data_IF_063678749518
#
_entry.id   IF_063678749518
#
_cell.length_a   1.000
_cell.length_b   1.000
_cell.length_c   1.000
_cell.angle_alpha   90.00
_cell.angle_beta   90.00
_cell.angle_gamma   90.00
#
_symmetry.space_group_name_H-M   'P 1'
#
loop_
_entity.id
_entity.type
_entity.pdbx_description
1 polymer ?
#
# COMPACT_ATOMS: atom_id res chain seq x y z
N UNK A 1 16.63 -6.62 19.12
CA UNK A 1 15.80 -5.41 18.04
C UNK A 1 15.00 -4.92 19.57
N UNK A 2 16.10 -3.19 19.30
CA UNK A 2 15.26 -2.28 20.67
C UNK A 2 13.75 -2.22 19.82
N UNK A 3 12.84 -2.52 20.78
CA UNK A 3 11.62 -1.87 20.68
C UNK A 3 11.57 -0.05 20.62
N UNK A 4 11.67 0.66 20.15
CA UNK A 4 11.41 2.08 19.69
C UNK A 4 10.19 2.49 20.38
N UNK A 5 10.15 2.64 21.46
CA UNK A 5 9.39 3.13 22.48
C UNK A 5 8.36 4.57 21.18
N UNK A 6 7.25 3.59 20.88
CA UNK A 6 6.23 4.86 20.14
C UNK A 6 6.09 6.18 20.89
N UNK A 7 6.53 7.67 19.78
CA UNK A 7 6.15 9.04 20.57
C UNK A 7 5.23 8.84 21.07
N UNK A 8 4.75 9.95 21.87
CA UNK A 8 3.03 10.22 21.74
C UNK A 8 2.28 10.03 21.20
N UNK A 9 2.97 10.92 20.14
CA UNK A 9 2.23 11.32 18.92
C UNK A 9 1.73 10.39 18.22
N UNK A 10 2.48 9.33 17.84
CA UNK A 10 2.25 7.94 17.22
C UNK A 10 1.28 7.06 17.62
N UNK A 11 1.42 7.22 19.29
CA UNK A 11 0.61 6.44 20.22
C UNK A 11 -0.97 6.81 20.07
N UNK A 12 -1.06 8.55 19.17
CA UNK A 12 -2.46 9.24 19.49
C UNK A 12 -2.90 8.39 17.71
N UNK A 13 -2.04 8.72 17.63
CA UNK A 13 -2.76 8.04 15.97
C UNK A 13 -3.23 6.91 16.12
N UNK A 14 -2.06 5.73 16.60
CA UNK A 14 -2.45 4.25 16.88
C UNK A 14 -3.81 4.35 17.15
N UNK A 15 -3.98 4.33 18.46
CA UNK A 15 -5.06 4.79 18.77
C UNK A 15 -6.65 4.91 18.30
N UNK A 16 -6.48 6.27 17.13
CA UNK A 16 -7.39 6.26 16.15
C UNK A 16 -7.35 5.69 15.21
N UNK A 17 -6.30 5.49 14.47
CA UNK A 17 -6.60 4.74 13.44
C UNK A 17 -7.73 2.75 14.06
N UNK A 18 -6.96 2.28 15.09
CA UNK A 18 -7.74 0.97 15.97
C UNK A 18 -9.58 1.20 15.73
N UNK A 19 -9.56 2.66 15.79
CA UNK A 19 -10.76 3.09 16.17
C UNK A 19 -11.91 3.41 14.97
N UNK A 20 -10.61 3.92 13.53
CA UNK A 20 -11.50 4.16 12.39
C UNK A 20 -12.27 3.07 11.94
N UNK A 21 -13.68 3.08 11.16
CA UNK A 21 -14.87 2.15 11.02
C UNK A 21 -15.01 2.94 9.39
N UNK A 22 -14.30 4.08 9.31
CA UNK A 22 -14.30 3.64 7.86
C UNK A 22 -13.24 4.24 7.01
N UNK A 23 -12.88 3.79 5.65
CA UNK A 23 -11.68 3.99 4.63
C UNK A 23 -11.80 5.78 4.90
N UNK A 24 -12.91 6.46 4.91
CA UNK A 24 -12.82 7.91 4.71
C UNK A 24 -12.11 8.49 5.76
N UNK A 25 -12.44 8.08 7.15
CA UNK A 25 -11.69 8.34 8.12
C UNK A 25 -9.91 7.48 8.29
N UNK A 26 -9.86 6.71 7.83
CA UNK A 26 -8.49 6.00 7.60
C UNK A 26 -8.31 7.13 6.94
N UNK A 27 -8.38 7.78 5.58
CA UNK A 27 -7.28 8.19 4.81
C UNK A 27 -6.95 10.34 5.35
N UNK A 28 -7.90 10.33 6.19
CA UNK A 28 -7.94 11.75 6.38
C UNK A 28 -6.87 11.62 8.17
N UNK A 29 -6.89 10.13 8.48
CA UNK A 29 -5.34 9.89 9.58
C UNK A 29 -4.38 9.81 8.88
N UNK A 30 -4.31 9.13 7.60
CA UNK A 30 -3.03 9.27 6.99
C UNK A 30 -2.49 10.59 6.22
N UNK A 31 -3.42 11.70 5.94
CA UNK A 31 -3.18 12.48 5.52
C UNK A 31 -2.37 13.25 6.45
N UNK A 32 -3.12 13.33 8.20
CA UNK A 32 -2.70 13.81 8.97
C UNK A 32 -1.10 13.82 9.59
N UNK A 33 -1.22 12.42 9.16
CA UNK A 33 0.22 11.76 9.53
C UNK A 33 1.50 11.95 8.55
N UNK A 34 1.05 12.29 7.00
CA UNK A 34 2.00 12.80 6.21
C UNK A 34 2.40 14.54 6.46
N UNK A 35 1.20 15.13 7.04
CA UNK A 35 1.85 16.62 7.35
C UNK A 35 2.31 16.39 8.53
N UNK A 36 2.59 15.79 9.54
CA UNK A 36 3.42 15.73 10.54
C UNK A 36 4.61 14.81 10.40
N UNK A 37 4.51 14.11 9.15
CA UNK A 37 6.21 14.03 8.96
C UNK A 37 6.71 15.28 8.34
N UNK A 38 6.26 15.80 7.37
CA UNK A 38 6.68 17.54 6.57
C UNK A 38 6.95 18.35 7.60
N UNK A 39 6.28 18.45 8.59
CA UNK A 39 6.70 19.47 9.91
C UNK A 39 8.11 18.77 10.44
N UNK A 40 8.28 17.90 10.57
CA UNK A 40 9.63 16.65 11.48
C UNK A 40 9.42 16.66 12.41
N UNK A 41 7.81 16.25 12.77
CA UNK A 41 7.26 16.26 13.99
C UNK A 41 6.99 14.64 14.52
N UNK A 42 6.89 13.75 13.31
CA UNK A 42 6.72 12.30 13.64
C UNK A 42 7.88 11.69 12.59
N UNK A 43 8.24 11.27 12.43
CA UNK A 43 9.61 10.15 12.03
C UNK A 43 9.37 9.23 10.84
N UNK A 44 10.13 8.92 9.78
CA UNK A 44 9.86 7.96 8.38
C UNK A 44 9.27 6.95 8.97
N UNK A 45 9.96 6.07 9.62
CA UNK A 45 9.83 4.81 10.82
C UNK A 45 8.38 4.93 11.61
N UNK A 46 7.95 5.89 12.73
CA UNK A 46 6.81 5.81 12.91
C UNK A 46 5.72 5.97 12.10
N UNK A 47 5.63 6.68 10.51
CA UNK A 47 5.20 7.10 9.87
C UNK A 47 4.92 6.08 9.17
N UNK A 48 6.04 5.04 8.65
CA UNK A 48 5.73 4.03 8.05
C UNK A 48 5.46 2.88 8.63
N UNK A 49 5.00 2.76 10.24
CA UNK A 49 4.43 1.65 10.37
C UNK A 49 3.19 2.07 10.72
N UNK A 50 2.68 3.46 11.55
CA UNK A 50 1.23 3.94 11.03
C UNK A 50 0.62 3.66 10.19
N UNK A 51 1.54 3.58 9.07
CA UNK A 51 0.43 3.56 7.60
C UNK A 51 0.61 2.21 7.19
N UNK A 52 0.82 1.26 7.80
CA UNK A 52 1.06 -0.47 7.74
C UNK A 52 0.14 -0.34 8.44
N UNK A 53 0.04 -0.29 9.89
CA UNK A 53 -1.43 -0.18 10.36
C UNK A 53 -2.80 0.09 9.71
N UNK A 54 -2.36 1.48 9.20
CA UNK A 54 -4.08 2.14 8.40
C UNK A 54 -4.22 1.05 7.61
N UNK A 55 -3.50 0.84 6.75
CA UNK A 55 -3.92 -0.92 5.30
C UNK A 55 -4.45 -1.84 5.71
N UNK A 56 -3.68 -2.74 7.10
CA UNK A 56 -4.38 -3.22 7.68
C UNK A 56 -5.89 -3.11 8.49
N UNK A 57 -6.14 -1.84 9.23
CA UNK A 57 -7.40 -1.50 9.44
C UNK A 57 -8.23 -1.56 8.30
N UNK A 58 -7.43 -0.72 6.70
CA UNK A 58 -8.10 -0.56 5.56
C UNK A 58 -9.01 -2.04 5.37
N UNK A 59 -8.10 -3.28 5.40
CA UNK A 59 -8.92 -4.58 4.71
C UNK A 59 -9.78 -4.93 5.46
N UNK A 60 -10.07 -4.35 7.08
CA UNK A 60 -11.19 -5.33 7.71
C UNK A 60 -12.47 -3.74 7.64
N UNK A 61 -12.49 -2.56 7.11
CA UNK A 61 -12.97 -1.96 6.69
C UNK A 61 -13.86 -2.07 5.44
N UNK A 62 -15.66 -1.82 5.91
CA UNK A 62 -15.95 -2.14 3.99
C UNK A 62 -15.81 -0.61 2.80
N UNK A 63 -15.58 -1.17 1.72
CA UNK A 63 -15.23 -0.23 0.84
C UNK A 63 -14.08 -0.45 -0.29
N UNK A 64 -14.81 -0.05 -2.12
CA UNK A 64 -13.34 -0.39 -2.41
C UNK A 64 -11.97 0.73 -2.60
N UNK A 65 -12.63 1.97 -2.01
CA UNK A 65 -11.10 2.75 -2.31
C UNK A 65 -10.18 2.52 -1.48
N UNK A 66 -8.99 2.92 -2.16
CA UNK A 66 -7.74 2.64 -1.83
C UNK A 66 -7.20 3.71 -0.64
N UNK A 67 -6.47 3.29 0.53
CA UNK A 67 -5.98 4.50 1.11
C UNK A 67 -4.46 4.79 0.90
N UNK A 68 -4.25 5.48 1.04
CA UNK A 68 -3.02 6.27 0.34
C UNK A 68 -2.43 7.01 2.03
N UNK A 69 -1.60 6.31 2.53
CA UNK A 69 -0.85 5.98 3.66
C UNK A 69 0.76 6.03 3.25
N UNK A 70 1.71 6.05 4.20
CA UNK A 70 3.19 6.11 4.02
C UNK A 70 3.16 4.69 4.24
N UNK A 71 2.73 3.82 3.54
CA UNK A 71 3.24 1.87 3.88
C UNK A 71 4.20 1.41 2.79
N UNK A 72 4.37 0.47 3.36
CA UNK A 72 5.18 -0.79 2.08
C UNK A 72 4.05 -1.24 1.25
N UNK A 73 2.71 -0.96 1.14
CA UNK A 73 1.82 -1.23 -0.16
C UNK A 73 1.92 -0.19 -0.99
N UNK A 74 1.79 0.95 -0.06
CA UNK A 74 1.69 2.23 -0.75
C UNK A 74 3.33 2.40 -1.57
N UNK A 75 4.37 2.00 -1.53
CA UNK A 75 5.54 1.86 -2.00
C UNK A 75 5.08 0.86 -3.15
N UNK A 76 4.59 -0.14 -2.83
CA UNK A 76 4.57 -1.11 -4.29
C UNK A 76 2.99 -0.72 -5.38
N UNK A 77 2.10 -0.07 -4.15
CA UNK A 77 1.50 1.12 -5.42
C UNK A 77 1.67 1.53 -6.48
N UNK A 78 2.59 2.51 -6.17
CA UNK A 78 3.55 3.59 -6.90
C UNK A 78 4.53 2.93 -7.83
N UNK A 79 5.35 1.96 -7.55
CA UNK A 79 5.85 1.06 -8.25
C UNK A 79 5.37 0.18 -9.19
N UNK A 80 3.29 0.05 -9.20
CA UNK A 80 2.95 -0.61 -10.21
C UNK A 80 2.29 0.56 -11.02
N UNK A 81 1.55 1.55 -10.35
CA UNK A 81 1.36 2.58 -11.36
C UNK A 81 1.88 3.18 -11.95
N UNK A 82 3.71 3.23 -12.11
CA UNK A 82 4.62 3.37 -12.83
C UNK A 82 4.73 2.54 -14.12
N UNK A 83 5.19 1.16 -13.99
CA UNK A 83 4.96 0.19 -15.04
C UNK A 83 3.14 0.63 -15.77
N UNK A 84 2.16 0.46 -15.10
CA UNK A 84 0.88 0.58 -15.14
C UNK A 84 0.81 1.74 -16.69
N UNK A 85 1.80 2.71 -16.29
CA UNK A 85 1.41 3.96 -17.08
C UNK A 85 1.56 3.78 -18.33
N UNK A 86 2.09 3.19 -18.95
CA UNK A 86 2.51 2.43 -20.57
C UNK A 86 1.45 1.65 -20.97
N UNK A 87 0.32 1.39 -20.57
CA UNK A 87 -1.25 0.63 -20.83
C UNK A 87 -1.05 -0.65 -21.15
N UNK A 88 1.28 -1.33 -21.01
CA UNK A 88 0.82 -2.61 -21.11
C UNK A 88 2.23 -2.76 -19.74
N UNK A 89 1.76 -4.12 -19.02
CA UNK A 89 2.08 -4.79 -18.69
C UNK A 89 3.36 -5.81 -19.13
N UNK A 90 4.29 -5.53 -18.65
CA UNK A 90 5.11 -6.33 -19.94
C UNK A 90 5.39 -7.52 -19.16
N UNK A 91 5.98 -9.18 -19.84
CA UNK A 91 6.72 -9.88 -18.47
C UNK A 91 7.53 -9.65 -17.85
N UNK A 92 8.71 -8.64 -18.23
CA UNK A 92 10.23 -8.21 -17.33
C UNK A 92 9.82 -7.25 -16.31
N UNK A 93 8.44 -6.40 -16.60
CA UNK A 93 7.70 -5.69 -16.01
C UNK A 93 7.16 -6.42 -14.17
N UNK A 94 6.16 -7.63 -14.57
CA UNK A 94 5.80 -8.41 -13.88
C UNK A 94 6.68 -9.13 -13.11
N UNK A 95 7.89 -9.58 -13.50
CA UNK A 95 8.79 -10.11 -12.67
C UNK A 95 9.74 -8.96 -11.71
N UNK A 96 9.54 -7.82 -12.27
CA UNK A 96 10.40 -7.17 -11.17
C UNK A 96 9.35 -6.73 -9.98
N UNK A 97 7.90 -6.96 -10.19
CA UNK A 97 6.57 -6.69 -9.49
C UNK A 97 6.69 -7.58 -8.79
N UNK A 98 6.86 -8.76 -9.08
CA UNK A 98 7.00 -10.30 -7.76
C UNK A 98 8.11 -10.11 -7.22
N UNK A 99 9.61 -9.85 -7.61
CA UNK A 99 10.62 -9.31 -6.55
C UNK A 99 10.18 -8.62 -5.63
N UNK A 100 9.57 -7.40 -6.18
CA UNK A 100 9.56 -6.15 -5.18
C UNK A 100 8.65 -6.47 -4.13
N UNK A 101 7.28 -7.45 -4.52
CA UNK A 101 6.01 -7.61 -3.74
C UNK A 101 7.26 -8.94 -2.82
N UNK A 102 8.15 -9.63 -2.74
CA UNK A 102 8.71 -10.09 -2.37
C UNK A 102 9.41 -9.60 -1.01
N UNK A 103 10.22 -8.66 -1.51
CA UNK A 103 11.18 -7.68 -0.87
C UNK A 103 10.26 -6.72 0.50
N UNK A 104 9.01 -6.81 -0.01
CA UNK A 104 8.43 -5.95 0.80
C UNK A 104 6.94 -6.64 1.45
N UNK A 105 7.17 -7.67 1.11
CA UNK A 105 6.11 -8.81 2.20
C UNK A 105 4.28 -8.59 1.89
N UNK A 106 4.36 -8.35 0.57
CA UNK A 106 3.07 -8.32 -0.10
C UNK A 106 3.31 -9.54 -0.90
N UNK A 107 1.51 -10.24 -0.08
CA UNK A 107 1.01 -11.68 -0.62
C UNK A 107 0.48 -11.33 -1.91
N UNK A 108 0.06 -12.61 -2.68
CA UNK A 108 -0.39 -12.70 -4.49
C UNK A 108 -1.96 -11.65 -4.35
N UNK A 109 -2.41 -11.85 -2.72
CA UNK A 109 -4.43 -11.61 -2.74
C UNK A 109 -3.97 -9.80 -2.26
N UNK A 110 -3.05 -9.21 -1.95
CA UNK A 110 -2.80 -7.94 -1.90
C UNK A 110 -2.29 -7.35 -3.20
N UNK A 111 -1.72 -8.05 -3.98
CA UNK A 111 -1.11 -7.82 -5.59
C UNK A 111 -2.61 -7.44 -6.17
N UNK A 112 -2.89 -8.76 -6.01
CA UNK A 112 -4.18 -8.56 -7.00
C UNK A 112 -5.39 -7.86 -6.51
N UNK A 113 -5.73 -7.51 -5.51
CA UNK A 113 -6.47 -6.61 -4.64
C UNK A 113 -6.31 -5.04 -5.23
N UNK A 114 -4.72 -4.86 -5.14
CA UNK A 114 -4.54 -3.51 -5.78
C UNK A 114 -4.63 -3.56 -6.54
N UNK A 115 -4.23 -4.14 -7.89
CA UNK A 115 -4.57 -3.96 -9.27
C UNK A 115 -5.62 -3.71 -9.72
N UNK A 116 -6.52 -4.86 -8.94
CA UNK A 116 -7.95 -4.27 -9.37
C UNK A 116 -8.66 -3.09 -9.16
N UNK A 117 -8.42 -2.65 -8.03
CA UNK A 117 -8.43 -0.80 -7.56
C UNK A 117 -8.12 -0.04 -9.07
N UNK A 118 -6.68 -0.40 -8.82
CA UNK A 118 -6.19 0.56 -9.73
C UNK A 118 -6.55 0.46 -10.85
N UNK A 119 -6.97 -0.54 -11.70
CA UNK A 119 -7.13 -0.65 -13.01
C UNK A 119 -9.19 -0.23 -13.28
N UNK A 120 -9.74 -0.68 -11.92
CA UNK A 120 -11.14 0.06 -11.70
C UNK A 120 -10.81 1.59 -11.74
N UNK A 121 -9.61 2.40 -11.42
CA UNK A 121 -9.77 3.69 -11.56
C UNK A 121 -9.07 4.47 -12.94
N UNK A 122 -8.46 3.70 -13.56
CA UNK A 122 -7.91 4.13 -14.46
C UNK A 122 -9.16 3.52 -15.65
N UNK A 123 -9.85 2.87 -15.88
CA UNK A 123 -10.88 2.84 -16.31
C UNK A 123 -12.04 3.89 -16.13
N UNK A 124 -12.20 3.90 -15.36
CA UNK A 124 -13.03 5.06 -15.02
C UNK A 124 -12.64 6.81 -15.49
N UNK A 125 -11.01 6.74 -15.49
CA UNK A 125 -10.39 7.95 -16.33
C UNK A 125 -10.50 7.54 -17.20
N UNK A 126 -11.26 6.34 -18.14
CA UNK A 126 -10.98 6.52 -19.78
C UNK A 126 -9.56 5.85 -20.17
N UNK A 127 -8.54 5.12 -19.32
CA UNK A 127 -7.62 4.39 -19.84
C UNK A 127 -7.81 2.91 -20.04
N UNK A 128 -7.27 2.29 -20.82
CA UNK A 128 -7.27 0.51 -21.00
C UNK A 128 -5.77 0.18 -20.43
N UNK A 129 -5.87 -0.35 -19.84
CA UNK A 129 -4.54 -1.02 -20.02
C UNK A 129 -4.66 -2.89 -20.35
N UNK A 130 -3.52 -3.27 -21.29
CA UNK A 130 -3.35 -4.70 -21.71
C UNK A 130 -2.11 -5.04 -20.62
N UNK A 131 -2.60 -6.64 -20.02
CA UNK A 131 -1.90 -7.31 -19.27
C UNK A 131 -1.05 -8.96 -19.41
N UNK A 132 0.13 -9.07 -20.14
CA UNK A 132 0.27 -9.88 -20.63
C UNK A 132 0.19 -11.00 -19.64
N UNK A 133 0.37 -12.29 -20.31
CA UNK A 133 -0.12 -13.93 -19.09
C UNK A 133 1.26 -14.03 -19.00
N UNK A 134 1.68 -14.13 -17.93
CA UNK A 134 2.74 -14.33 -16.88
C UNK A 134 2.61 -15.46 -15.72
N UNK A 135 3.49 -16.42 -15.96
CA UNK A 135 3.42 -17.73 -14.95
C UNK A 135 4.54 -17.27 -14.14
N UNK A 136 4.39 -16.91 -12.22
CA UNK A 136 5.10 -16.84 -11.64
C UNK A 136 6.34 -17.97 -11.89
N UNK A 137 7.81 -17.73 -11.58
CA UNK A 137 8.77 -18.16 -11.40
C UNK A 137 8.74 -20.12 -10.42
N UNK A 138 9.16 -20.98 -11.03
CA UNK A 138 8.48 -22.25 -9.51
C UNK A 138 9.97 -22.10 -9.30
N UNK A 139 10.36 -21.57 -7.62
CA UNK A 139 11.20 -21.66 -6.67
C UNK A 139 11.08 -20.70 -5.71
N UNK A 140 10.17 -19.34 -5.89
CA UNK A 140 10.33 -18.46 -4.26
C UNK A 140 9.21 -18.89 -3.80
N UNK A 141 9.59 -18.68 -2.75
CA UNK A 141 8.82 -19.49 -0.91
C UNK A 141 7.87 -18.17 -1.12
N UNK A 142 7.13 -18.27 -0.93
CA UNK A 142 5.83 -17.36 -0.20
C UNK A 142 6.51 -16.90 1.62
N UNK A 143 6.89 -15.54 1.38
CA UNK A 143 7.17 -15.40 2.89
C UNK A 143 5.63 -15.60 3.64
N UNK A 144 5.80 -16.54 4.41
CA UNK A 144 4.74 -17.21 5.65
C UNK A 144 4.78 -15.62 6.96
#
# INVERSE_FOLDING_TARGET
MVGARMSRRARRFFKKIQRSDSKYGLQELASSIQAEVDKRLLSYDEALMLGNMIQNRADQVPGDSIVYAISDRDAYRRTLELYLRDALLTRTEQLLLWEERRRLGISDAEHDILLKQLLAQWKRQGKAVTIDRFSQPEGGADPV
#
